data_IF_666177648551
#
_entry.id   IF_666177648551
#
_cell.length_a   1.000
_cell.length_b   1.000
_cell.length_c   1.000
_cell.angle_alpha   90.00
_cell.angle_beta   90.00
_cell.angle_gamma   90.00
#
_symmetry.space_group_name_H-M   'P 1'
#
loop_
_entity.id
_entity.type
_entity.pdbx_description
1 polymer ?
#
# COMPACT_ATOMS: atom_id res chain seq x y z
N UNK A 1 -12.78 -20.46 50.91
CA UNK A 1 -11.22 -20.89 50.17
C UNK A 1 -10.68 -20.67 49.12
N UNK A 2 -10.04 -19.69 48.85
CA UNK A 2 -9.55 -19.34 46.96
C UNK A 2 -7.93 -20.13 47.24
N UNK A 3 -8.05 -21.27 46.39
CA UNK A 3 -7.03 -22.11 46.00
C UNK A 3 -5.84 -21.06 45.07
N UNK A 4 -4.80 -20.94 45.65
CA UNK A 4 -3.83 -20.01 44.46
C UNK A 4 -3.39 -20.84 43.55
N UNK A 5 -3.60 -20.65 42.59
CA UNK A 5 -3.34 -21.19 41.02
C UNK A 5 -1.41 -21.06 40.95
N UNK A 6 -1.01 -22.55 41.39
CA UNK A 6 0.63 -22.85 40.85
C UNK A 6 0.94 -22.95 39.39
N UNK A 7 1.04 -21.56 39.03
CA UNK A 7 1.37 -22.14 38.09
C UNK A 7 2.96 -23.08 37.87
N UNK A 8 2.74 -24.26 37.44
CA UNK A 8 4.04 -24.46 37.29
C UNK A 8 5.26 -24.32 36.14
N UNK A 9 6.70 -24.48 36.68
CA UNK A 9 7.80 -23.90 35.83
C UNK A 9 7.55 -24.13 34.32
N UNK A 10 6.95 -25.11 33.62
CA UNK A 10 6.72 -25.89 32.69
C UNK A 10 5.67 -24.76 31.94
N UNK A 11 4.35 -24.10 33.02
CA UNK A 11 3.46 -23.51 32.27
C UNK A 11 4.27 -22.43 32.15
N UNK A 12 5.09 -21.98 32.54
CA UNK A 12 5.68 -20.46 32.75
C UNK A 12 6.48 -20.42 31.38
N UNK A 13 7.46 -21.35 31.66
CA UNK A 13 8.51 -21.53 30.18
C UNK A 13 7.64 -21.36 28.53
N UNK A 14 6.15 -22.30 28.08
CA UNK A 14 5.80 -22.12 27.67
C UNK A 14 5.08 -20.95 27.13
N UNK A 15 4.52 -20.28 28.21
CA UNK A 15 4.08 -18.86 28.11
C UNK A 15 4.76 -18.00 27.35
N UNK A 16 6.29 -18.45 28.31
CA UNK A 16 7.50 -17.51 27.38
C UNK A 16 7.71 -17.07 26.31
N UNK A 17 7.57 -19.06 25.79
CA UNK A 17 8.11 -18.83 23.81
C UNK A 17 6.83 -18.61 23.83
N UNK A 18 5.89 -18.76 23.87
CA UNK A 18 4.75 -18.49 22.68
C UNK A 18 4.49 -16.66 22.81
N UNK A 19 4.61 -16.09 23.65
CA UNK A 19 5.05 -14.83 23.61
C UNK A 19 6.08 -14.29 23.15
N UNK A 20 6.81 -14.99 22.89
CA UNK A 20 8.28 -14.67 22.26
C UNK A 20 8.49 -15.18 20.44
N UNK A 21 7.36 -16.13 20.57
CA UNK A 21 7.18 -16.79 18.61
C UNK A 21 6.19 -15.64 17.97
N UNK A 22 4.96 -15.10 19.38
CA UNK A 22 3.91 -14.14 18.65
C UNK A 22 5.06 -12.47 18.39
N UNK A 23 5.50 -12.49 19.19
CA UNK A 23 6.33 -11.02 18.87
C UNK A 23 7.57 -10.84 17.85
N UNK A 24 8.12 -12.15 17.45
CA UNK A 24 8.85 -12.58 16.26
C UNK A 24 8.04 -12.61 15.05
N UNK A 25 6.71 -13.31 15.43
CA UNK A 25 5.99 -13.04 13.97
C UNK A 25 5.20 -11.84 13.34
N UNK A 26 4.96 -10.61 14.70
CA UNK A 26 4.88 -9.57 14.20
C UNK A 26 5.59 -8.47 13.72
N UNK A 27 6.73 -8.73 13.99
CA UNK A 27 8.45 -7.73 13.72
C UNK A 27 8.22 -8.20 12.51
N UNK A 28 8.22 -9.38 12.09
CA UNK A 28 8.35 -10.35 10.29
C UNK A 28 7.23 -9.69 9.46
N UNK A 29 5.92 -9.39 10.01
CA UNK A 29 4.56 -9.21 9.56
C UNK A 29 4.49 -7.77 9.00
N UNK A 30 5.37 -6.44 10.14
CA UNK A 30 5.49 -5.10 9.74
C UNK A 30 6.20 -4.63 8.07
N UNK A 31 5.64 -4.08 7.38
CA UNK A 31 6.01 -3.54 6.27
C UNK A 31 7.29 -2.56 6.44
N UNK A 32 8.53 -3.03 6.18
CA UNK A 32 9.89 -1.72 6.12
C UNK A 32 10.29 -1.25 4.68
N UNK A 33 10.63 0.03 4.93
CA UNK A 33 11.29 0.18 3.40
C UNK A 33 11.85 -1.02 3.06
N UNK A 34 12.11 -0.88 1.64
CA UNK A 34 13.17 -2.41 0.49
C UNK A 34 14.17 -1.42 0.49
N UNK A 35 14.23 0.07 0.48
CA UNK A 35 15.33 0.78 -0.31
C UNK A 35 15.59 2.08 -0.30
N UNK A 36 16.14 2.76 -0.76
CA UNK A 36 15.41 4.69 -0.73
C UNK A 36 16.49 4.56 -2.53
N UNK A 37 15.56 5.95 -3.19
CA UNK A 37 15.84 6.24 -4.41
C UNK A 37 16.52 7.97 -4.10
N UNK A 38 17.28 8.16 -4.85
CA UNK A 38 17.61 9.99 -4.82
C UNK A 38 17.34 10.62 -5.70
N UNK A 39 16.41 11.57 -5.19
CA UNK A 39 15.51 12.41 -6.20
C UNK A 39 16.27 12.93 -7.44
N UNK A 40 15.96 13.26 -8.43
CA UNK A 40 16.35 14.10 -9.36
C UNK A 40 15.83 15.20 -9.68
N UNK A 41 16.64 16.45 -10.18
CA UNK A 41 15.31 17.41 -11.24
C UNK A 41 14.49 16.42 -12.31
N UNK A 42 13.16 16.66 -12.31
CA UNK A 42 13.16 16.34 -13.75
C UNK A 42 13.25 17.64 -14.95
N UNK A 43 13.51 17.02 -15.84
CA UNK A 43 13.57 17.65 -17.40
C UNK A 43 12.13 18.69 -16.94
N UNK A 44 12.98 20.12 -17.88
CA UNK A 44 11.87 20.86 -18.05
C UNK A 44 10.76 20.71 -18.92
N UNK A 45 9.63 20.67 -18.08
CA UNK A 45 8.28 20.61 -18.60
C UNK A 45 7.57 19.34 -17.95
N UNK A 46 8.40 17.94 -17.75
CA UNK A 46 8.48 16.77 -17.56
C UNK A 46 7.87 16.38 -16.12
N UNK A 47 7.96 17.30 -15.06
CA UNK A 47 6.94 17.19 -13.70
C UNK A 47 5.76 17.99 -13.90
N UNK A 48 4.93 16.65 -13.64
CA UNK A 48 3.22 17.37 -13.53
C UNK A 48 3.20 16.99 -12.28
N UNK A 49 2.24 18.21 -12.05
CA UNK A 49 1.95 18.79 -10.46
C UNK A 49 0.68 18.98 -10.06
N UNK A 50 -0.10 18.15 -11.02
CA UNK A 50 -1.88 17.77 -11.37
C UNK A 50 -1.97 17.09 -10.11
N UNK A 51 -3.08 16.98 -9.70
CA UNK A 51 -3.63 15.79 -8.83
C UNK A 51 -2.92 15.87 -7.46
N UNK A 52 -2.39 16.80 -6.80
CA UNK A 52 -1.14 16.90 -5.92
C UNK A 52 -0.64 15.96 -5.75
N UNK A 53 0.00 16.04 -7.27
CA UNK A 53 1.45 15.36 -7.32
C UNK A 53 3.08 16.04 -6.73
N UNK A 54 3.48 15.74 -6.35
CA UNK A 54 4.90 16.34 -6.12
C UNK A 54 5.86 15.66 -7.02
N UNK A 55 7.14 16.64 -7.20
CA UNK A 55 8.44 16.44 -8.02
C UNK A 55 9.45 16.42 -7.06
N UNK A 56 10.17 15.10 -7.45
CA UNK A 56 11.51 14.55 -7.20
C UNK A 56 12.03 16.06 -6.63
N UNK A 57 12.43 16.05 -5.22
CA UNK A 57 13.38 16.98 -4.91
C UNK A 57 15.13 16.79 -4.78
N UNK A 58 15.29 17.58 -5.67
CA UNK A 58 17.24 16.67 -6.23
C UNK A 58 18.08 16.68 -5.11
N UNK A 59 18.91 15.58 -4.86
CA UNK A 59 19.28 15.23 -3.49
C UNK A 59 18.94 14.44 -2.46
N UNK A 60 17.16 14.50 -2.04
CA UNK A 60 16.66 14.23 -1.41
C UNK A 60 16.22 12.77 -1.52
N UNK A 61 16.82 11.45 -0.42
CA UNK A 61 16.27 10.48 -0.32
C UNK A 61 14.53 9.77 -0.26
N UNK A 62 14.03 9.47 -1.22
CA UNK A 62 12.87 8.84 -0.84
C UNK A 62 12.85 7.26 -0.86
N UNK A 63 12.26 6.83 0.30
CA UNK A 63 12.18 5.54 0.93
C UNK A 63 11.38 4.80 -0.66
N UNK A 64 12.03 3.58 -0.93
CA UNK A 64 10.90 2.57 -1.67
C UNK A 64 10.13 1.51 -0.96
N UNK A 65 9.36 0.83 -1.78
CA UNK A 65 8.71 -0.59 -0.41
C UNK A 65 8.08 -1.40 -1.78
N UNK A 66 8.51 -2.65 -1.36
CA UNK A 66 8.14 -3.98 -2.21
C UNK A 66 6.62 -4.67 -1.27
N UNK A 67 6.14 -3.75 -0.35
CA UNK A 67 4.92 -4.31 0.68
C UNK A 67 4.33 -2.98 0.67
N UNK A 68 2.92 -3.68 1.29
CA UNK A 68 2.13 -2.76 1.91
C UNK A 68 1.67 -3.22 3.26
N UNK A 69 1.02 -2.29 4.15
CA UNK A 69 0.79 -2.61 5.70
C UNK A 69 -0.19 -3.70 5.58
N UNK A 70 -0.42 -4.76 6.56
CA UNK A 70 -1.29 -5.73 6.47
C UNK A 70 -2.67 -5.63 5.99
N UNK A 71 -3.42 -5.98 5.15
CA UNK A 71 -4.67 -6.22 5.10
C UNK A 71 -5.60 -6.75 6.21
N UNK A 72 -6.81 -6.11 6.86
CA UNK A 72 -7.79 -5.95 7.47
C UNK A 72 -9.24 -6.05 6.92
N UNK A 73 -10.43 -6.34 7.47
CA UNK A 73 -11.85 -6.11 6.96
C UNK A 73 -11.96 -4.82 6.57
N UNK A 74 -11.14 -4.07 7.42
CA UNK A 74 -11.41 -2.28 7.26
C UNK A 74 -9.79 -1.68 7.23
N UNK A 75 -8.98 -2.47 6.08
CA UNK A 75 -7.82 -2.07 6.14
C UNK A 75 -7.51 -0.12 5.79
N UNK A 76 -6.91 0.73 6.42
CA UNK A 76 -6.68 1.86 6.46
C UNK A 76 -5.77 2.26 5.11
N UNK A 77 -5.74 3.13 4.34
CA UNK A 77 -5.30 4.21 3.17
C UNK A 77 -5.72 4.96 3.04
N UNK A 78 -4.56 5.77 2.77
CA UNK A 78 -5.01 7.47 1.83
C UNK A 78 -5.10 6.98 0.53
N UNK A 79 -6.18 7.91 0.02
CA UNK A 79 -6.91 7.85 -1.31
C UNK A 79 -6.15 8.97 -2.00
N UNK A 80 -5.49 8.67 -2.27
CA UNK A 80 -5.02 10.27 -3.85
C UNK A 80 -6.30 10.50 -5.06
N UNK A 81 -5.74 11.41 -5.73
CA UNK A 81 -6.73 11.44 -6.80
C UNK A 81 -5.71 11.40 -8.45
N UNK A 82 -5.87 10.25 -9.23
CA UNK A 82 -5.34 10.51 -10.67
C UNK A 82 -6.18 10.01 -11.42
N UNK A 83 -6.28 10.60 -12.95
CA UNK A 83 -6.61 10.47 -14.11
C UNK A 83 -5.89 9.31 -14.66
N UNK A 84 -6.95 8.40 -14.99
CA UNK A 84 -6.91 6.87 -15.87
C UNK A 84 -6.88 7.20 -17.21
N UNK A 85 -7.03 8.55 -18.06
CA UNK A 85 -7.62 8.89 -19.08
C UNK A 85 -6.03 8.83 -20.01
N UNK A 86 -6.09 8.73 -21.48
CA UNK A 86 -5.23 8.89 -22.22
C UNK A 86 -5.01 10.82 -22.21
N UNK A 87 -3.62 10.89 -21.77
CA UNK A 87 -3.19 11.67 -21.85
C UNK A 87 -3.57 13.14 -20.68
N UNK A 88 -4.15 12.38 -19.61
CA UNK A 88 -4.42 12.15 -18.17
C UNK A 88 -2.73 12.59 -17.35
N UNK A 89 -3.06 12.42 -16.17
CA UNK A 89 -1.23 12.44 -15.48
C UNK A 89 -1.24 11.42 -15.20
N UNK A 90 -1.63 10.02 -14.72
CA UNK A 90 -1.28 8.58 -14.79
C UNK A 90 -0.40 8.00 -15.78
N UNK A 91 0.15 8.90 -16.86
CA UNK A 91 0.70 8.51 -17.25
C UNK A 91 0.65 7.50 -18.81
N UNK A 92 0.76 6.17 -18.62
CA UNK A 92 0.51 4.77 -19.40
C UNK A 92 -0.73 4.56 -19.39
N UNK A 93 -0.63 3.65 -20.26
CA UNK A 93 -1.90 2.45 -20.09
C UNK A 93 -2.12 2.01 -18.39
N UNK A 94 -3.05 1.42 -18.02
CA UNK A 94 -2.99 0.60 -16.26
C UNK A 94 -2.35 -0.59 -16.77
N UNK A 95 -1.78 -1.15 -16.00
CA UNK A 95 -0.80 -2.57 -15.56
C UNK A 95 -1.65 -3.89 -16.07
N UNK A 96 -3.14 -3.88 -15.51
CA UNK A 96 -4.04 -4.79 -15.06
C UNK A 96 -4.18 -5.34 -16.95
N UNK A 97 -4.68 -4.25 -17.59
CA UNK A 97 -5.38 -4.50 -19.00
C UNK A 97 -4.81 -4.16 -20.03
N UNK A 98 -3.63 -3.43 -19.85
CA UNK A 98 -2.93 -2.31 -20.87
C UNK A 98 -4.35 -1.33 -21.61
N UNK A 99 -5.04 -0.55 -20.79
CA UNK A 99 -5.82 0.44 -21.48
C UNK A 99 -5.96 1.58 -20.18
N UNK A 100 -6.75 2.69 -21.38
CA UNK A 100 -6.89 3.88 -20.49
C UNK A 100 -8.33 3.74 -19.89
N UNK A 101 -8.47 4.13 -18.84
CA UNK A 101 -10.15 4.33 -17.98
C UNK A 101 -10.64 5.78 -18.25
N UNK A 102 -12.11 6.56 -18.83
CA UNK A 102 -12.45 6.96 -18.53
C UNK A 102 -12.39 7.53 -16.83
N UNK A 103 -12.40 8.76 -16.63
CA UNK A 103 -12.68 9.15 -14.91
C UNK A 103 -14.43 9.35 -14.27
N UNK A 104 -14.67 9.10 -15.00
CA UNK A 104 -16.28 8.71 -14.70
C UNK A 104 -16.35 6.89 -14.21
N UNK A 105 -15.63 6.65 -14.43
CA UNK A 105 -15.64 5.00 -14.31
C UNK A 105 -14.47 5.21 -13.05
N UNK A 106 -15.35 4.41 -11.76
CA UNK A 106 -15.08 3.79 -10.79
C UNK A 106 -13.61 2.90 -10.72
N UNK A 107 -12.94 3.19 -10.85
CA UNK A 107 -11.06 2.76 -10.88
C UNK A 107 -10.35 3.24 -9.82
N UNK A 108 -8.94 2.28 -9.81
CA UNK A 108 -8.38 2.54 -8.55
C UNK A 108 -6.73 1.72 -9.05
N UNK A 109 -5.86 2.65 -8.86
CA UNK A 109 -4.34 1.83 -8.10
C UNK A 109 -3.94 1.50 -6.93
N UNK A 110 -3.45 0.17 -6.53
CA UNK A 110 -3.14 0.08 -4.83
C UNK A 110 -1.41 -0.05 -5.39
N UNK A 111 -1.16 0.00 -3.53
CA UNK A 111 0.93 0.43 -3.87
C UNK A 111 1.49 -1.46 -3.63
N UNK A 112 2.30 -1.41 -4.52
CA UNK A 112 2.83 -2.95 -5.03
C UNK A 112 2.37 -3.65 -4.16
N UNK A 113 2.78 -3.37 -2.62
CA UNK A 113 2.55 -4.36 -1.95
C UNK A 113 0.57 -5.18 -1.79
N UNK A 114 -0.06 -4.38 -1.99
CA UNK A 114 -1.55 -4.35 -2.16
C UNK A 114 -2.05 -4.67 -3.49
N UNK A 115 -1.09 -4.25 -4.32
CA UNK A 115 -1.32 -4.44 -5.91
C UNK A 115 -1.05 -6.15 -6.02
N UNK A 116 -0.05 -6.51 -5.00
CA UNK A 116 0.46 -8.29 -5.20
C UNK A 116 0.53 -8.67 -6.30
N UNK A 117 1.26 -7.99 -7.26
CA UNK A 117 1.94 -8.61 -9.01
C UNK A 117 0.35 -8.85 -9.05
N UNK A 118 -0.34 -7.93 -10.02
CA UNK A 118 -1.58 -7.99 -10.78
C UNK A 118 -2.80 -9.25 -9.91
N UNK A 119 -2.32 -10.00 -8.62
CA UNK A 119 -3.16 -10.53 -7.85
C UNK A 119 -4.51 -9.88 -7.43
N UNK A 120 -4.42 -8.91 -7.61
CA UNK A 120 -6.20 -8.48 -7.57
C UNK A 120 -6.73 -7.40 -8.32
N UNK A 121 -6.04 -7.63 -9.76
CA UNK A 121 -6.53 -7.00 -10.91
C UNK A 121 -7.66 -7.37 -11.27
N UNK A 122 -8.79 -5.97 -11.64
CA UNK A 122 -10.52 -6.07 -11.95
C UNK A 122 -10.93 -7.12 -10.55
N UNK A 123 -10.27 -7.13 -9.55
CA UNK A 123 -11.17 -7.23 -8.20
C UNK A 123 -11.71 -5.81 -7.92
N UNK A 124 -13.05 -6.02 -7.37
CA UNK A 124 -13.67 -4.59 -6.65
C UNK A 124 -13.61 -4.80 -5.35
N UNK A 125 -13.40 -3.23 -5.15
CA UNK A 125 -12.82 -2.93 -3.72
C UNK A 125 -13.70 -1.77 -2.97
N UNK A 126 -14.11 -1.90 -1.74
CA UNK A 126 -15.26 -0.83 -1.27
C UNK A 126 -14.35 0.28 -0.67
N UNK A 127 -14.57 1.10 -0.94
CA UNK A 127 -13.61 2.69 -0.46
C UNK A 127 -14.85 3.33 0.67
N UNK A 128 -14.51 3.58 2.17
CA UNK A 128 -14.86 3.81 3.00
C UNK A 128 -14.19 5.15 3.25
N UNK A 129 -15.32 6.41 3.06
CA UNK A 129 -14.68 7.81 3.89
C UNK A 129 -15.70 8.59 3.62
N UNK A 130 -15.91 9.76 5.19
CA UNK A 130 -16.31 10.85 5.01
C UNK A 130 -18.18 10.15 5.40
N UNK A 131 -18.09 9.18 5.89
CA UNK A 131 -19.62 8.81 5.95
C UNK A 131 -20.19 8.02 4.58
N UNK A 132 -19.59 8.16 3.60
CA UNK A 132 -19.82 7.53 1.86
C UNK A 132 -18.93 6.32 1.88
N UNK A 133 -19.64 5.46 0.86
CA UNK A 133 -19.09 4.18 0.07
C UNK A 133 -19.42 3.82 -1.14
N UNK A 134 -18.40 4.14 -1.98
CA UNK A 134 -17.78 3.46 -3.19
C UNK A 134 -17.18 2.13 -3.67
N UNK A 135 -17.49 1.45 -4.59
CA UNK A 135 -17.04 0.30 -4.99
C UNK A 135 -16.12 0.70 -6.33
N UNK A 136 -15.28 0.16 -6.41
CA UNK A 136 -14.21 0.66 -7.44
C UNK A 136 -13.34 -0.40 -7.90
N UNK A 137 -13.03 -0.49 -9.53
CA UNK A 137 -12.49 -1.32 -9.66
C UNK A 137 -10.92 -1.37 -9.90
N UNK A 138 -10.01 -2.79 -9.23
CA UNK A 138 -8.47 -2.22 -9.22
C UNK A 138 -7.84 -2.29 -10.87
N UNK A 139 -7.27 -2.05 -11.52
CA UNK A 139 -6.78 -1.63 -12.93
C UNK A 139 -5.39 -1.27 -12.87
N UNK A 140 -4.52 -1.22 -11.81
CA UNK A 140 -3.11 -0.45 -11.77
C UNK A 140 -2.49 -0.80 -10.41
N UNK A 141 -1.13 -0.67 -10.79
CA UNK A 141 -0.27 -0.42 -9.64
C UNK A 141 -0.16 0.93 -9.24
N UNK A 142 0.16 1.31 -8.38
CA UNK A 142 0.75 2.60 -7.47
C UNK A 142 2.07 2.66 -7.28
N UNK A 143 3.38 2.44 -7.95
CA UNK A 143 4.70 1.47 -8.08
C UNK A 143 5.20 2.38 -6.52
N UNK A 144 5.28 1.64 -5.68
CA UNK A 144 6.53 1.87 -4.83
C UNK A 144 8.02 1.62 -4.74
N UNK A 145 8.09 0.98 -5.75
CA UNK A 145 9.54 0.52 -6.11
C UNK A 145 10.41 1.64 -6.45
N UNK A 146 10.10 2.38 -7.53
CA UNK A 146 10.26 3.61 -8.36
C UNK A 146 9.88 4.77 -8.56
N UNK A 147 10.47 6.02 -8.97
CA UNK A 147 10.17 7.19 -9.40
C UNK A 147 10.92 7.51 -10.34
#
# INVERSE_FOLDING_TARGET
MKSPAIFSRGSIALLVILLSTICLVTEAQQCRPSGKIRGRKAPAGQCNKENDSDCCVAGKMYPTYKCSPPLSGSTKAYLTLNSFEKNGDGGGPSECDNQYHNDNTPVVALSTGWYNNGGRCHNHIRINGNGRSVVAMVVDECDSTEG
#
